data_IF_806151337140
#
_entry.id   IF_806151337140
#
_cell.length_a   1.000
_cell.length_b   1.000
_cell.length_c   1.000
_cell.angle_alpha   90.00
_cell.angle_beta   90.00
_cell.angle_gamma   90.00
#
_symmetry.space_group_name_H-M   'P 1'
#
loop_
_entity.id
_entity.type
_entity.pdbx_description
1 polymer ?
#
# COMPACT_ATOMS: atom_id res chain seq x y z
N UNK A 1 -1.92 20.74 8.47
CA UNK A 1 -1.54 20.85 9.96
C UNK A 1 -1.14 19.57 10.90
N UNK A 2 -2.15 18.84 10.77
CA UNK A 2 -1.99 17.43 11.23
C UNK A 2 -0.52 16.55 11.32
N UNK A 3 -0.74 16.39 9.78
CA UNK A 3 1.19 16.29 9.24
C UNK A 3 2.27 16.35 9.82
N UNK A 4 1.99 17.74 10.15
CA UNK A 4 3.66 18.25 10.82
C UNK A 4 3.68 18.35 11.95
N UNK A 5 2.01 18.56 12.58
CA UNK A 5 2.35 18.06 14.03
C UNK A 5 2.21 16.64 14.82
N UNK A 6 2.18 15.92 13.90
CA UNK A 6 2.19 14.29 14.30
C UNK A 6 3.64 13.78 13.60
N UNK A 7 4.61 14.35 12.58
CA UNK A 7 6.32 14.69 12.45
C UNK A 7 6.65 15.48 13.40
N UNK A 8 6.86 16.49 14.08
CA UNK A 8 7.03 16.77 15.13
C UNK A 8 7.37 15.94 16.37
N UNK A 9 5.74 15.65 16.53
CA UNK A 9 5.47 14.64 17.97
C UNK A 9 6.12 13.37 17.89
N UNK A 10 6.13 12.58 16.45
CA UNK A 10 7.05 11.50 16.46
C UNK A 10 8.49 12.06 16.18
N UNK A 11 9.23 13.37 15.97
CA UNK A 11 10.59 13.02 16.33
C UNK A 11 11.33 13.73 17.61
N UNK A 12 10.15 14.50 18.67
CA UNK A 12 10.53 14.60 20.08
C UNK A 12 10.48 12.95 20.49
N UNK A 13 9.52 11.94 19.99
CA UNK A 13 9.15 10.67 20.82
C UNK A 13 10.39 9.91 20.23
N UNK A 14 10.85 9.86 19.21
CA UNK A 14 12.44 9.41 18.81
C UNK A 14 13.08 9.88 19.60
N UNK A 15 13.81 11.38 19.55
CA UNK A 15 14.53 12.04 20.10
C UNK A 15 14.70 11.55 21.76
N UNK A 16 13.53 11.34 22.59
CA UNK A 16 13.93 10.69 23.84
C UNK A 16 14.07 9.31 24.24
N UNK A 17 13.77 8.73 23.01
CA UNK A 17 13.49 7.08 22.77
C UNK A 17 15.16 6.86 22.73
N UNK A 18 16.11 7.71 22.03
CA UNK A 18 17.33 7.50 21.89
C UNK A 18 18.34 7.92 23.08
N UNK A 19 17.90 8.50 23.88
CA UNK A 19 18.10 9.07 25.15
C UNK A 19 17.69 7.82 26.69
N UNK A 20 16.73 7.54 26.37
CA UNK A 20 15.87 6.63 27.56
C UNK A 20 15.73 4.87 27.40
N UNK A 21 16.14 4.65 25.87
CA UNK A 21 16.13 3.06 25.24
C UNK A 21 16.99 2.25 25.51
N UNK A 22 17.24 1.16 25.42
CA UNK A 22 18.49 0.47 25.77
C UNK A 22 18.18 -0.56 23.95
N UNK A 23 19.40 -0.87 23.78
CA UNK A 23 19.12 -1.73 22.94
C UNK A 23 19.61 -3.26 23.15
N UNK A 24 19.61 -3.10 24.36
CA UNK A 24 19.02 -5.11 25.18
C UNK A 24 17.83 -5.09 25.06
N UNK A 25 16.86 -3.99 25.18
CA UNK A 25 15.46 -4.17 24.90
C UNK A 25 14.93 -5.24 23.74
N UNK A 26 15.77 -4.63 22.32
CA UNK A 26 16.08 -5.05 21.11
C UNK A 26 15.58 -6.93 21.09
N UNK A 27 16.59 -7.30 22.51
CA UNK A 27 17.44 -8.72 22.09
C UNK A 27 16.28 -9.51 22.99
N UNK A 28 16.45 -11.01 22.32
CA UNK A 28 17.03 -11.88 21.50
C UNK A 28 16.25 -10.98 19.92
N UNK A 29 17.23 -10.94 18.90
CA UNK A 29 16.74 -10.80 17.20
C UNK A 29 15.37 -11.23 17.12
N UNK A 30 15.40 -12.73 17.61
CA UNK A 30 14.41 -13.12 16.91
C UNK A 30 13.71 -14.01 18.09
N UNK A 31 12.90 -14.35 18.47
CA UNK A 31 11.70 -15.41 18.84
C UNK A 31 10.72 -15.48 18.60
N UNK A 32 10.13 -16.76 19.03
CA UNK A 32 8.55 -17.20 18.80
C UNK A 32 7.73 -16.13 19.99
N UNK A 33 7.04 -15.49 19.71
CA UNK A 33 6.03 -14.91 20.36
C UNK A 33 4.19 -15.46 20.12
N UNK A 34 4.12 -15.93 21.17
CA UNK A 34 2.83 -16.92 21.61
C UNK A 34 1.63 -15.39 21.53
N UNK A 35 1.92 -14.75 22.84
CA UNK A 35 1.25 -13.60 23.09
C UNK A 35 1.54 -12.37 22.35
N UNK A 36 0.40 -12.51 21.39
CA UNK A 36 0.87 -10.84 20.12
C UNK A 36 -0.79 -10.74 20.29
N UNK A 37 -0.56 -9.29 19.69
CA UNK A 37 -1.67 -8.12 20.17
C UNK A 37 -2.77 -8.70 19.31
N UNK A 38 -2.14 -9.00 17.65
CA UNK A 38 -2.99 -9.49 16.52
C UNK A 38 -3.52 -10.88 16.00
N UNK A 39 -3.67 -11.28 17.80
CA UNK A 39 -4.14 -12.84 17.96
C UNK A 39 -3.40 -14.30 17.78
N UNK A 40 -2.53 -13.87 16.41
CA UNK A 40 -2.32 -14.81 15.96
C UNK A 40 -0.43 -15.04 16.15
N UNK A 41 0.01 -16.09 16.95
CA UNK A 41 1.55 -16.79 17.51
C UNK A 41 2.43 -16.28 16.10
N UNK A 42 3.65 -16.06 16.60
CA UNK A 42 4.64 -16.08 15.35
C UNK A 42 5.02 -17.62 14.62
N UNK A 43 4.76 -17.75 13.45
CA UNK A 43 4.92 -18.70 12.44
C UNK A 43 6.25 -18.77 12.47
N UNK A 44 6.90 -18.11 11.95
CA UNK A 44 8.36 -18.25 11.62
C UNK A 44 9.04 -18.96 13.00
N UNK A 45 10.37 -19.68 12.46
CA UNK A 45 11.13 -20.73 13.22
C UNK A 45 12.41 -19.81 12.85
N UNK A 46 12.87 -18.68 12.41
CA UNK A 46 14.21 -18.08 11.79
C UNK A 46 13.98 -17.32 11.86
N UNK A 47 15.09 -16.43 12.19
CA UNK A 47 15.05 -14.58 11.90
C UNK A 47 15.27 -14.83 10.83
N UNK A 48 16.00 -15.59 9.94
CA UNK A 48 15.39 -14.75 8.39
C UNK A 48 14.00 -14.91 7.90
N UNK A 49 13.40 -16.25 8.57
CA UNK A 49 12.01 -16.46 8.35
C UNK A 49 10.75 -15.80 8.57
N UNK A 50 11.17 -14.51 9.72
CA UNK A 50 10.92 -13.47 10.42
C UNK A 50 10.64 -12.35 9.22
N UNK A 51 12.11 -12.13 8.99
CA UNK A 51 12.43 -11.05 7.43
C UNK A 51 11.84 -11.00 6.39
N UNK A 52 11.06 -12.27 6.46
CA UNK A 52 10.53 -12.35 5.03
C UNK A 52 9.40 -12.21 4.96
N UNK A 53 8.71 -12.94 6.57
CA UNK A 53 7.52 -12.77 6.54
C UNK A 53 6.93 -11.44 6.75
N UNK A 54 8.13 -10.00 7.37
CA UNK A 54 7.67 -8.60 7.33
C UNK A 54 7.87 -8.24 5.83
N UNK A 55 8.67 -8.66 5.13
CA UNK A 55 8.85 -8.36 3.71
C UNK A 55 7.67 -8.27 2.82
N UNK A 56 7.05 -9.44 3.11
CA UNK A 56 5.90 -9.70 2.01
C UNK A 56 4.92 -8.85 2.15
N UNK A 57 4.04 -8.24 3.73
CA UNK A 57 3.71 -6.97 4.14
C UNK A 57 3.72 -5.96 3.67
N UNK A 58 4.97 -5.49 3.32
CA UNK A 58 5.89 -4.17 3.36
C UNK A 58 4.98 -3.76 2.23
N UNK A 59 5.10 -3.95 1.27
CA UNK A 59 4.28 -3.17 -0.34
C UNK A 59 2.95 -2.59 0.17
N UNK A 60 2.15 -3.09 0.92
CA UNK A 60 1.27 -2.35 1.20
C UNK A 60 1.25 -1.31 2.19
N UNK A 61 2.41 -1.64 2.97
CA UNK A 61 2.59 0.26 3.64
C UNK A 61 3.63 1.43 2.53
N UNK A 62 3.57 0.99 1.32
CA UNK A 62 3.99 1.91 0.38
C UNK A 62 3.11 1.81 -1.03
N UNK A 63 1.85 1.18 -0.56
CA UNK A 63 0.28 1.38 -1.75
C UNK A 63 0.37 2.98 -1.03
N UNK A 64 -0.13 3.68 -2.38
CA UNK A 64 -0.59 4.84 -1.99
C UNK A 64 0.63 6.36 -2.76
N UNK A 65 1.65 5.87 -3.21
CA UNK A 65 2.40 6.23 -4.23
C UNK A 65 2.15 6.61 -5.48
N UNK A 66 1.11 5.28 -5.87
CA UNK A 66 0.88 5.12 -6.83
C UNK A 66 -0.46 6.22 -7.36
N UNK A 67 -0.90 6.92 -6.53
CA UNK A 67 -2.30 8.26 -6.37
C UNK A 67 -1.61 9.13 -6.70
N UNK A 68 0.08 9.55 -7.01
CA UNK A 68 0.22 10.67 -7.51
C UNK A 68 0.46 11.09 -8.73
N UNK A 69 0.30 9.18 -9.78
CA UNK A 69 0.67 9.70 -11.15
C UNK A 69 -1.53 9.85 -11.69
N UNK A 70 -2.16 9.32 -10.33
CA UNK A 70 -3.47 8.90 -10.79
C UNK A 70 -4.15 10.32 -10.76
N UNK A 71 -3.56 11.56 -9.74
CA UNK A 71 -4.06 12.88 -9.73
C UNK A 71 -2.94 13.43 -10.63
N UNK A 72 -1.57 13.38 -10.97
CA UNK A 72 -1.17 14.05 -11.67
C UNK A 72 -2.17 14.74 -13.40
N UNK A 73 -2.95 13.91 -14.17
CA UNK A 73 -3.82 14.20 -14.97
C UNK A 73 -4.76 15.36 -14.54
N UNK A 74 -5.05 15.89 -13.72
CA UNK A 74 -5.86 16.80 -13.22
C UNK A 74 -4.72 18.05 -12.74
N UNK A 75 -4.05 18.00 -12.30
CA UNK A 75 -2.98 18.59 -11.82
C UNK A 75 -2.08 19.10 -13.49
N UNK A 76 -2.49 18.84 -14.51
CA UNK A 76 -1.28 18.67 -15.70
C UNK A 76 -0.96 20.15 -16.01
N UNK A 77 -1.59 21.06 -16.59
CA UNK A 77 -1.25 22.27 -16.37
C UNK A 77 0.10 23.10 -15.86
N UNK A 78 1.35 22.86 -16.07
CA UNK A 78 2.21 23.69 -15.81
C UNK A 78 3.21 22.27 -15.33
N UNK A 79 3.12 20.89 -15.14
CA UNK A 79 3.65 19.53 -14.55
C UNK A 79 5.48 19.74 -15.32
N UNK A 80 5.97 19.87 -14.31
CA UNK A 80 7.76 19.68 -14.45
C UNK A 80 7.51 18.07 -14.44
N UNK A 81 7.13 17.55 -15.79
CA UNK A 81 7.57 15.88 -15.52
C UNK A 81 8.86 15.05 -15.50
N UNK A 82 10.10 16.01 -15.58
CA UNK A 82 11.12 16.06 -15.05
C UNK A 82 11.15 15.45 -13.07
N UNK A 83 10.91 16.53 -12.59
CA UNK A 83 10.59 16.41 -11.13
C UNK A 83 9.32 15.51 -10.58
N UNK A 84 8.24 15.13 -11.54
CA UNK A 84 7.32 14.24 -11.49
C UNK A 84 7.66 13.08 -11.07
N UNK A 85 8.64 12.91 -11.93
CA UNK A 85 9.82 11.56 -11.58
C UNK A 85 10.32 11.15 -10.76
N UNK A 86 10.66 11.95 -10.17
CA UNK A 86 11.96 12.32 -9.51
C UNK A 86 11.66 12.25 -7.86
N UNK A 87 10.63 13.09 -7.45
CA UNK A 87 10.08 13.80 -6.18
C UNK A 87 9.05 12.39 -5.78
N UNK A 88 8.42 11.52 -6.16
CA UNK A 88 7.94 10.21 -5.46
C UNK A 88 9.18 9.09 -5.00
N UNK A 89 10.67 9.13 -5.93
CA UNK A 89 11.48 8.32 -5.37
C UNK A 89 12.48 8.84 -4.36
N UNK A 90 12.41 9.74 -4.48
CA UNK A 90 13.45 11.19 -3.19
C UNK A 90 11.96 10.68 -1.99
N UNK A 91 11.47 10.71 -1.98
CA UNK A 91 10.47 10.42 -0.82
C UNK A 91 10.44 9.22 -0.17
N UNK A 92 9.86 8.15 -1.13
CA UNK A 92 10.18 6.91 -1.01
C UNK A 92 11.59 6.51 -0.12
N UNK A 93 12.74 7.09 -0.38
CA UNK A 93 13.96 7.00 -0.27
C UNK A 93 14.17 7.57 1.37
N UNK A 94 13.45 8.90 1.49
CA UNK A 94 13.54 9.68 2.88
C UNK A 94 12.21 8.59 3.63
N UNK A 95 11.22 8.47 3.04
CA UNK A 95 10.52 7.51 4.12
C UNK A 95 11.00 6.34 4.55
N UNK A 96 11.87 5.86 3.73
CA UNK A 96 12.49 4.41 4.25
C UNK A 96 13.74 4.81 5.42
N UNK A 97 14.21 5.57 5.38
CA UNK A 97 15.32 6.55 6.18
C UNK A 97 14.47 6.52 7.68
N UNK A 98 13.51 7.23 7.15
CA UNK A 98 12.36 8.13 8.52
C UNK A 98 12.36 6.63 9.60
N UNK A 99 11.58 5.32 8.35
CA UNK A 99 10.75 4.31 9.15
C UNK A 99 12.14 3.74 10.00
N UNK A 100 13.22 3.42 9.20
CA UNK A 100 14.36 2.50 9.80
C UNK A 100 14.55 3.47 11.55
N UNK A 101 14.67 4.45 11.10
CA UNK A 101 15.04 5.49 12.78
C UNK A 101 13.64 5.31 13.43
N UNK A 102 13.07 5.10 13.40
CA UNK A 102 11.54 5.26 13.88
C UNK A 102 11.29 3.80 14.86
N UNK A 103 11.26 2.61 13.74
CA UNK A 103 11.73 1.16 14.37
C UNK A 103 12.71 1.29 15.26
N UNK A 104 13.40 1.69 15.40
CA UNK A 104 14.88 1.39 15.92
C UNK A 104 14.92 2.08 17.15
N UNK A 105 14.53 3.51 17.11
CA UNK A 105 13.65 4.15 18.69
C UNK A 105 13.01 3.76 19.76
N UNK A 106 11.39 3.01 18.69
CA UNK A 106 10.97 2.68 19.83
C UNK A 106 10.96 1.42 19.99
N UNK A 107 12.06 0.48 18.97
CA UNK A 107 12.19 -1.04 19.27
C UNK A 107 13.24 -1.32 20.51
N UNK A 108 13.92 0.16 20.74
CA UNK A 108 14.88 0.12 21.76
C UNK A 108 14.28 0.62 23.41
N UNK A 109 13.20 1.03 23.48
CA UNK A 109 11.97 1.63 24.72
C UNK A 109 11.89 0.76 25.47
N UNK A 110 11.22 -0.55 25.17
CA UNK A 110 10.77 -1.76 25.88
C UNK A 110 10.84 -2.74 25.56
N UNK A 111 11.15 -3.88 26.38
CA UNK A 111 11.57 -5.20 25.89
C UNK A 111 10.49 -5.65 24.40
N UNK A 112 10.47 -6.24 23.48
CA UNK A 112 9.98 -5.94 22.74
C UNK A 112 9.03 -7.53 22.80
N UNK A 113 9.35 -8.23 23.63
CA UNK A 113 7.84 -9.40 23.94
C UNK A 113 6.95 -8.56 24.58
N UNK A 114 7.43 -7.64 25.42
CA UNK A 114 5.90 -6.63 25.64
C UNK A 114 4.96 -5.71 24.26
N UNK A 115 6.20 -5.46 23.83
CA UNK A 115 6.06 -4.40 22.69
C UNK A 115 4.90 -5.01 21.56
N UNK A 116 5.01 -6.16 21.46
CA UNK A 116 4.38 -7.21 20.52
C UNK A 116 2.55 -7.11 21.39
N UNK A 117 2.62 -6.59 22.24
CA UNK A 117 1.41 -7.23 23.37
C UNK A 117 0.19 -6.28 23.22
N UNK A 118 0.97 -4.85 22.78
CA UNK A 118 0.23 -3.85 22.61
C UNK A 118 -0.83 -3.80 21.62
N UNK A 119 -2.14 -3.45 21.36
CA UNK A 119 -2.87 -2.83 20.34
C UNK A 119 -1.85 -2.14 19.34
N UNK A 120 -1.66 -0.77 20.08
CA UNK A 120 -0.62 0.20 19.70
C UNK A 120 0.64 0.79 20.12
N UNK A 121 1.39 -0.64 19.85
CA UNK A 121 2.52 -0.66 20.47
C UNK A 121 3.39 1.08 20.48
N UNK A 122 3.47 1.78 19.36
CA UNK A 122 4.40 2.45 19.19
C UNK A 122 3.59 3.95 20.22
N UNK A 123 2.20 4.15 20.34
CA UNK A 123 1.80 4.80 21.08
C UNK A 123 1.82 4.07 22.78
N UNK A 124 1.64 3.02 23.20
CA UNK A 124 2.33 2.06 24.37
C UNK A 124 3.48 2.94 24.90
N UNK A 125 4.66 3.04 24.31
CA UNK A 125 6.00 3.66 24.77
C UNK A 125 5.52 5.09 24.91
N UNK A 126 5.26 5.65 24.56
CA UNK A 126 4.94 7.21 24.91
C UNK A 126 3.91 7.20 26.21
N UNK A 127 3.13 6.30 26.46
CA UNK A 127 2.55 6.45 27.46
C UNK A 127 3.62 6.19 29.02
N UNK A 128 4.32 5.81 28.62
CA UNK A 128 5.64 5.20 29.75
C UNK A 128 6.29 6.43 30.01
N UNK A 129 6.80 7.56 29.00
CA UNK A 129 7.40 8.80 28.89
C UNK A 129 6.30 9.72 29.54
N UNK A 130 4.71 10.26 29.01
CA UNK A 130 4.06 11.70 29.78
C UNK A 130 2.79 11.13 29.34
N UNK A 131 1.79 10.85 30.23
CA UNK A 131 0.23 10.79 29.53
C UNK A 131 -0.22 11.51 29.07
N UNK A 132 0.31 12.36 28.95
CA UNK A 132 -0.48 14.34 28.14
C UNK A 132 0.04 13.92 26.81
N UNK A 133 1.57 13.68 26.92
CA UNK A 133 1.93 13.26 25.67
C UNK A 133 1.16 12.28 24.40
N UNK A 134 0.73 11.27 25.39
CA UNK A 134 0.42 10.10 24.54
C UNK A 134 -1.09 10.37 24.18
N UNK A 135 -1.82 10.89 25.30
CA UNK A 135 -2.80 11.84 24.50
C UNK A 135 -3.06 12.44 23.28
N UNK A 136 -2.11 13.18 23.37
CA UNK A 136 -1.49 13.92 22.34
C UNK A 136 -1.60 13.28 21.18
N UNK A 137 -0.76 12.48 21.19
CA UNK A 137 -0.21 11.47 20.07
C UNK A 137 -1.17 10.56 19.49
N UNK A 138 -1.69 10.22 20.44
CA UNK A 138 -3.01 9.63 19.89
C UNK A 138 -4.38 10.26 19.41
N UNK A 139 -4.47 11.12 19.32
CA UNK A 139 -5.47 12.08 18.43
C UNK A 139 -5.27 12.44 17.63
N UNK A 140 -3.50 12.88 17.31
CA UNK A 140 -3.24 12.72 16.41
C UNK A 140 -2.78 11.84 15.13
N UNK A 141 -2.37 10.56 15.86
CA UNK A 141 -2.36 9.58 15.14
C UNK A 141 -3.61 8.59 14.93
N UNK A 142 -4.81 9.03 15.25
CA UNK A 142 -6.04 8.39 14.58
C UNK A 142 -6.80 9.72 13.59
N UNK A 143 -6.45 11.09 13.83
CA UNK A 143 -7.25 12.28 12.49
C UNK A 143 -5.82 12.30 11.54
N UNK A 144 -4.63 12.07 11.74
CA UNK A 144 -3.66 11.83 10.79
C UNK A 144 -3.99 11.39 9.53
N UNK A 145 -3.95 9.71 9.26
CA UNK A 145 -4.53 9.48 8.43
C UNK A 145 -6.07 9.57 7.42
N UNK A 146 -6.17 10.68 8.25
CA UNK A 146 -7.49 10.81 7.34
C UNK A 146 -7.87 11.76 6.20
N UNK A 147 -6.27 12.45 6.23
CA UNK A 147 -5.74 13.16 4.88
C UNK A 147 -5.52 12.15 3.73
N UNK A 148 -4.55 11.57 4.11
CA UNK A 148 -3.97 10.32 2.90
C UNK A 148 -4.86 9.37 2.75
N UNK A 149 -5.87 8.98 3.49
CA UNK A 149 -6.80 7.99 2.77
C UNK A 149 -8.12 8.91 2.28
N UNK A 150 -8.50 10.22 2.22
CA UNK A 150 -9.40 10.35 1.74
C UNK A 150 -8.76 11.22 0.30
N UNK A 151 -7.04 11.04 -0.09
CA UNK A 151 -6.56 11.24 -1.04
C UNK A 151 -6.84 9.72 -2.22
N UNK A 152 -6.94 9.03 -1.50
CA UNK A 152 -6.38 7.34 -1.67
C UNK A 152 -7.95 7.03 -1.82
N UNK A 153 -9.08 7.53 -1.18
CA UNK A 153 -10.69 7.17 -1.65
C UNK A 153 -10.72 7.83 -3.01
N UNK A 154 -10.22 9.18 -3.36
CA UNK A 154 -10.08 9.87 -4.75
C UNK A 154 -9.72 9.61 -5.45
N UNK A 155 -8.16 8.79 -5.46
CA UNK A 155 -7.58 8.03 -6.38
C UNK A 155 -8.61 6.62 -6.96
N UNK A 156 -8.67 6.01 -6.15
CA UNK A 156 -9.68 4.80 -6.70
C UNK A 156 -11.12 5.32 -7.16
N UNK A 157 -11.44 6.42 -6.69
CA UNK A 157 -13.05 6.11 -7.73
C UNK A 157 -12.56 6.98 -9.19
N UNK A 158 -11.16 7.52 -9.36
CA UNK A 158 -10.85 7.87 -10.47
C UNK A 158 -10.15 6.53 -11.40
N UNK A 159 -10.13 5.88 -10.74
CA UNK A 159 -9.34 4.43 -11.66
C UNK A 159 -10.64 3.97 -11.95
N UNK A 160 -11.62 3.64 -11.23
CA UNK A 160 -13.08 3.06 -11.55
C UNK A 160 -13.68 3.97 -12.65
N UNK A 161 -13.18 5.24 -12.57
CA UNK A 161 -14.10 5.89 -13.78
C UNK A 161 -13.02 5.87 -14.88
N UNK A 162 -11.92 5.50 -14.99
CA UNK A 162 -10.81 5.40 -16.07
C UNK A 162 -11.76 3.86 -16.68
N UNK A 163 -11.70 3.21 -15.76
CA UNK A 163 -12.29 1.69 -16.13
C UNK A 163 -13.85 1.34 -16.82
N UNK A 164 -14.07 2.76 -16.06
CA UNK A 164 -15.25 3.04 -17.15
C UNK A 164 -15.70 3.35 -18.18
N UNK A 165 -14.61 4.46 -18.66
CA UNK A 165 -14.45 5.19 -19.91
C UNK A 165 -13.96 3.95 -21.06
N UNK A 166 -13.14 3.11 -20.67
CA UNK A 166 -12.60 2.20 -21.34
C UNK A 166 -13.59 0.85 -22.03
N UNK A 167 -14.99 1.17 -20.81
CA UNK A 167 -16.17 0.11 -20.90
C UNK A 167 -16.07 -1.64 -20.32
N UNK A 168 -14.72 -1.21 -19.80
CA UNK A 168 -14.67 -2.45 -18.54
C UNK A 168 -15.26 -2.66 -17.76
N UNK A 169 -16.06 -1.61 -17.42
CA UNK A 169 -17.38 -1.08 -16.15
C UNK A 169 -18.57 -1.01 -16.74
N UNK A 170 -19.73 -1.15 -15.83
CA UNK A 170 -21.02 -0.28 -16.82
C UNK A 170 -20.86 1.32 -17.38
N UNK A 171 -21.62 1.86 -18.20
CA UNK A 171 -21.70 3.44 -18.24
C UNK A 171 -21.39 4.23 -17.35
N UNK A 172 -22.52 3.65 -16.52
CA UNK A 172 -22.68 4.91 -15.31
C UNK A 172 -21.45 5.32 -14.76
N UNK A 173 -20.26 4.19 -14.86
CA UNK A 173 -18.73 4.63 -13.80
C UNK A 173 -17.91 5.34 -15.36
N UNK A 174 -18.40 5.87 -15.85
CA UNK A 174 -17.10 6.36 -16.98
C UNK A 174 -18.31 7.85 -16.90
N UNK A 175 -19.13 8.35 -16.25
CA UNK A 175 -19.71 9.35 -15.80
C UNK A 175 -19.37 10.51 -15.00
N UNK A 176 -18.84 11.90 -15.19
CA UNK A 176 -18.78 12.75 -14.25
C UNK A 176 -20.36 13.49 -13.88
N UNK A 177 -20.41 13.88 -12.87
CA UNK A 177 -21.46 14.54 -12.05
C UNK A 177 -21.28 16.04 -12.41
N UNK A 178 -22.17 16.72 -13.49
CA UNK A 178 -21.36 17.84 -13.47
C UNK A 178 -21.34 18.91 -12.92
N UNK A 179 -22.62 18.99 -11.31
CA UNK A 179 -22.57 19.54 -9.98
C UNK A 179 -21.23 20.10 -9.27
N UNK A 180 -20.84 18.22 -9.19
CA UNK A 180 -19.89 18.16 -7.91
C UNK A 180 -18.50 17.88 -8.74
N UNK A 181 -18.42 17.77 -10.01
CA UNK A 181 -17.11 17.55 -10.57
C UNK A 181 -16.67 15.93 -10.62
N UNK A 182 -17.19 14.78 -9.26
CA UNK A 182 -16.50 14.09 -8.95
C UNK A 182 -17.38 12.72 -10.11
N UNK A 183 -17.38 11.38 -10.36
CA UNK A 183 -17.30 10.01 -10.51
C UNK A 183 -18.53 9.90 -9.39
N UNK A 184 -19.61 10.17 -9.48
CA UNK A 184 -21.05 10.09 -8.42
C UNK A 184 -20.78 8.07 -8.39
N UNK A 185 -21.21 7.72 -9.11
CA UNK A 185 -21.58 6.02 -9.16
C UNK A 185 -19.78 5.40 -8.62
N UNK A 186 -18.73 5.57 -8.85
CA UNK A 186 -17.58 5.20 -8.27
C UNK A 186 -17.76 6.02 -6.85
N UNK A 187 -17.86 7.00 -6.25
CA UNK A 187 -18.12 7.53 -5.13
C UNK A 187 -19.36 6.67 -4.40
N UNK A 188 -19.89 6.56 -4.72
CA UNK A 188 -20.93 5.69 -3.77
C UNK A 188 -20.78 4.12 -3.87
N UNK A 189 -20.04 3.71 -4.78
CA UNK A 189 -19.84 2.41 -4.87
C UNK A 189 -18.55 1.96 -3.92
N UNK A 190 -17.38 2.77 -3.81
CA UNK A 190 -16.30 3.00 -3.01
C UNK A 190 -17.06 3.48 -1.24
N UNK A 191 -17.62 4.24 -1.19
CA UNK A 191 -18.53 4.33 -0.08
C UNK A 191 -18.98 3.28 0.58
N UNK A 192 -19.73 2.47 0.06
CA UNK A 192 -20.38 1.29 0.75
C UNK A 192 -19.43 0.32 0.72
N UNK A 193 -18.43 -0.03 -0.06
CA UNK A 193 -17.19 -0.41 -0.01
C UNK A 193 -16.59 0.01 1.68
N UNK A 194 -16.25 1.07 1.52
CA UNK A 194 -15.87 1.90 3.09
C UNK A 194 -16.29 1.21 4.35
N UNK A 195 -17.72 1.25 4.00
CA UNK A 195 -18.67 1.27 5.45
C UNK A 195 -18.61 0.13 5.80
N UNK A 196 -18.52 -1.17 4.74
CA UNK A 196 -18.39 -2.21 4.94
C UNK A 196 -17.33 -2.98 5.62
N UNK A 197 -15.70 -2.25 5.58
CA UNK A 197 -14.58 -2.24 6.12
C UNK A 197 -15.13 -2.78 7.54
N UNK A 198 -14.95 -1.80 8.34
CA UNK A 198 -15.23 -1.60 9.95
C UNK A 198 -16.40 -2.98 10.75
N UNK A 199 -17.07 -3.43 9.97
CA UNK A 199 -17.87 -4.98 10.48
C UNK A 199 -16.92 -6.60 10.04
N UNK A 200 -16.28 -6.39 9.21
CA UNK A 200 -15.56 -7.63 9.18
C UNK A 200 -14.18 -7.86 10.26
N UNK A 201 -14.06 -6.93 11.43
CA UNK A 201 -13.63 -7.24 12.60
C UNK A 201 -11.63 -6.97 12.12
N UNK A 202 -11.21 -7.00 13.71
CA UNK A 202 -9.88 -7.34 13.69
C UNK A 202 -9.32 -8.37 13.24
N UNK A 203 -9.68 -9.06 13.32
CA UNK A 203 -9.09 -10.44 12.39
C UNK A 203 -8.63 -10.91 11.41
N UNK A 204 -9.58 -9.82 10.31
CA UNK A 204 -10.01 -9.58 9.21
C UNK A 204 -8.26 -8.77 8.64
N UNK A 205 -7.92 -7.63 9.35
CA UNK A 205 -6.91 -6.58 9.36
C UNK A 205 -5.41 -7.58 8.24
N UNK A 206 -4.82 -8.31 9.34
CA UNK A 206 -4.11 -9.19 8.38
C UNK A 206 -3.50 -9.55 6.86
N UNK A 207 -5.15 -10.45 6.75
CA UNK A 207 -5.49 -11.06 5.30
C UNK A 207 -5.90 -10.17 4.28
N UNK A 208 -6.32 -9.00 5.05
CA UNK A 208 -7.06 -8.16 4.00
C UNK A 208 -5.73 -7.31 2.97
N UNK A 209 -4.63 -7.28 4.44
CA UNK A 209 -3.25 -6.59 4.25
C UNK A 209 -2.10 -7.18 3.11
N UNK A 210 -2.56 -8.63 3.55
CA UNK A 210 -1.59 -9.79 2.95
C UNK A 210 -2.34 -10.07 1.17
N UNK A 211 -3.21 -9.86 1.21
CA UNK A 211 -3.96 -9.83 0.27
C UNK A 211 -3.75 -8.73 -1.00
N UNK A 212 -4.16 -7.69 -0.12
CA UNK A 212 -3.54 -6.22 -0.89
C UNK A 212 -2.16 -6.21 -1.26
N UNK A 213 -1.09 -6.34 -0.28
CA UNK A 213 -0.06 -6.29 -0.48
C UNK A 213 0.21 -7.11 -1.84
N UNK A 214 0.06 -8.68 -2.06
CA UNK A 214 -0.10 -9.26 -3.13
C UNK A 214 -0.56 -8.98 -4.64
N UNK A 215 -1.83 -8.02 -4.31
CA UNK A 215 -2.45 -7.32 -5.68
C UNK A 215 -1.98 -6.29 -6.41
N UNK A 216 -1.59 -5.29 -5.06
CA UNK A 216 -0.35 -4.23 -5.73
C UNK A 216 0.82 -4.49 -5.92
N UNK A 217 1.51 -5.56 -5.30
CA UNK A 217 3.14 -6.21 -6.12
C UNK A 217 2.62 -6.62 -7.18
N UNK A 218 1.61 -7.63 -7.68
CA UNK A 218 1.42 -7.36 -9.02
C UNK A 218 1.42 -6.28 -9.92
N UNK A 219 0.22 -5.48 -9.45
CA UNK A 219 -0.27 -4.56 -10.56
C UNK A 219 1.25 -3.59 -10.71
N UNK A 220 1.96 -3.42 -9.78
CA UNK A 220 3.24 -3.11 -10.32
C UNK A 220 4.85 -3.61 -11.00
N UNK A 221 4.16 -5.34 -10.79
CA UNK A 221 5.53 -6.00 -11.43
C UNK A 221 4.72 -5.67 -13.01
N UNK A 222 3.30 -5.65 -13.19
CA UNK A 222 2.93 -5.87 -13.94
C UNK A 222 3.07 -4.12 -15.18
N UNK A 223 3.14 -3.57 -14.04
CA UNK A 223 3.59 -1.80 -14.60
C UNK A 223 5.11 -1.91 -14.98
N UNK A 224 5.58 -2.69 -14.45
CA UNK A 224 7.12 -2.63 -14.90
C UNK A 224 7.60 -3.45 -15.92
N UNK A 225 6.39 -4.61 -16.43
CA UNK A 225 6.76 -5.69 -18.02
C UNK A 225 6.33 -4.81 -18.83
N UNK A 226 5.07 -3.70 -18.64
CA UNK A 226 4.38 -3.19 -19.47
C UNK A 226 5.69 -1.50 -19.61
N UNK A 227 6.11 -1.57 -19.00
CA UNK A 227 7.02 -0.47 -19.43
C UNK A 227 8.32 -1.38 -20.04
N UNK A 228 8.64 -2.21 -19.80
CA UNK A 228 9.74 -2.77 -20.52
C UNK A 228 9.14 -3.04 -22.07
N UNK A 229 7.67 -3.74 -22.20
CA UNK A 229 7.22 -4.02 -23.68
C UNK A 229 7.06 -2.48 -23.90
N UNK A 230 6.80 -1.72 -24.02
CA UNK A 230 6.74 0.26 -24.14
C UNK A 230 8.52 0.23 -24.70
N UNK A 231 9.27 -0.31 -24.69
CA UNK A 231 10.66 0.08 -24.54
C UNK A 231 10.86 -0.65 -26.06
N UNK A 232 10.52 -1.85 -26.48
CA UNK A 232 10.95 -2.56 -27.48
C UNK A 232 9.49 -2.09 -28.57
N UNK A 233 8.70 -2.08 -28.19
CA UNK A 233 7.17 -1.40 -29.05
C UNK A 233 7.50 -0.23 -29.52
N UNK A 234 8.07 1.04 -28.93
CA UNK A 234 7.60 1.94 -29.49
C UNK A 234 8.97 2.85 -28.77
N UNK A 235 10.18 2.43 -29.04
CA UNK A 235 11.32 3.29 -28.80
C UNK A 235 11.60 4.95 -29.15
N UNK A 236 10.61 5.74 -30.27
CA UNK A 236 10.96 6.75 -30.32
C UNK A 236 10.23 7.66 -29.74
N UNK A 237 9.08 7.22 -28.85
CA UNK A 237 8.27 8.23 -27.88
C UNK A 237 9.23 9.03 -27.08
N UNK A 238 8.45 10.48 -27.54
CA UNK A 238 9.00 11.23 -26.24
C UNK A 238 9.36 11.13 -24.95
N UNK A 239 10.19 10.94 -23.62
CA UNK A 239 10.18 10.64 -23.13
C UNK A 239 10.79 11.76 -21.94
N UNK A 240 9.70 12.47 -21.10
CA UNK A 240 10.47 13.69 -20.65
C UNK A 240 10.94 13.27 -19.26
N UNK A 241 10.60 12.19 -18.35
CA UNK A 241 11.73 11.06 -17.55
C UNK A 241 12.26 9.79 -18.07
N UNK A 242 13.29 9.11 -17.99
CA UNK A 242 13.88 7.93 -18.10
C UNK A 242 14.66 7.58 -16.45
N UNK A 243 13.15 6.20 -16.45
CA UNK A 243 14.27 5.29 -15.21
C UNK A 243 15.25 5.75 -15.35
N UNK A 244 15.92 6.03 -13.91
CA UNK A 244 17.36 5.84 -13.24
C UNK A 244 17.80 4.31 -13.10
N UNK A 245 18.94 3.96 -13.88
CA UNK A 245 19.89 2.95 -14.52
C UNK A 245 19.07 2.21 -15.52
N UNK A 246 17.60 2.53 -16.62
CA UNK A 246 17.51 2.44 -17.78
C UNK A 246 16.89 0.87 -17.75
N UNK A 247 17.18 0.45 -19.12
CA UNK A 247 16.40 -1.02 -18.88
C UNK A 247 17.07 -1.97 -17.58
N UNK A 248 18.19 -2.22 -16.81
CA UNK A 248 18.87 -3.02 -16.03
C UNK A 248 17.74 -2.31 -14.79
N UNK A 249 17.17 -1.04 -14.18
CA UNK A 249 16.72 -0.70 -13.29
C UNK A 249 14.97 -1.72 -13.61
N UNK A 250 14.23 -1.51 -14.72
CA UNK A 250 13.30 -2.39 -14.98
C UNK A 250 13.34 -3.62 -14.63
N UNK A 251 14.45 -4.50 -15.68
CA UNK A 251 14.51 -5.42 -14.60
C UNK A 251 14.47 -5.96 -13.40
N UNK A 252 15.48 -5.21 -12.60
CA UNK A 252 15.43 -4.59 -11.16
C UNK A 252 14.00 -5.32 -10.65
N UNK A 253 13.43 -4.16 -10.91
CA UNK A 253 12.45 -4.05 -10.56
C UNK A 253 10.96 -5.39 -10.79
N UNK A 254 11.31 -5.75 -12.29
CA UNK A 254 10.52 -7.13 -12.31
C UNK A 254 10.63 -7.82 -11.66
N UNK A 255 12.12 -8.34 -11.12
CA UNK A 255 12.74 -9.47 -10.70
C UNK A 255 12.34 -9.02 -9.14
N UNK A 256 12.37 -8.31 -8.58
CA UNK A 256 11.90 -8.07 -7.10
C UNK A 256 10.42 -7.86 -6.97
N UNK A 257 9.56 -7.68 -7.80
CA UNK A 257 8.35 -8.18 -7.97
C UNK A 257 8.23 -9.24 -7.97
N UNK A 258 8.30 -9.91 -8.95
CA UNK A 258 8.44 -11.71 -8.96
C UNK A 258 8.78 -12.30 -8.30
N UNK A 259 9.94 -12.07 -7.19
CA UNK A 259 10.12 -12.56 -5.82
C UNK A 259 9.13 -12.68 -4.99
N UNK A 260 8.92 -11.66 -4.62
CA UNK A 260 7.74 -10.96 -3.50
C UNK A 260 6.44 -11.89 -4.06
N UNK A 261 6.32 -11.78 -5.01
CA UNK A 261 4.68 -12.88 -5.30
C UNK A 261 5.09 -13.97 -5.33
N UNK A 262 6.18 -14.71 -5.15
CA UNK A 262 6.30 -16.05 -5.66
C UNK A 262 7.02 -16.28 -3.82
N UNK A 263 7.42 -15.27 -3.26
CA UNK A 263 7.13 -15.83 -1.86
C UNK A 263 5.86 -15.87 -1.10
N UNK A 264 4.92 -15.05 -1.71
CA UNK A 264 3.79 -15.12 -1.16
C UNK A 264 2.50 -16.14 -1.48
N UNK A 265 2.85 -17.15 -2.76
CA UNK A 265 2.19 -17.87 -3.77
C UNK A 265 3.09 -19.51 -2.65
N UNK A 266 4.52 -19.21 -3.29
CA UNK A 266 4.32 -20.75 -2.92
C UNK A 266 4.56 -21.55 -1.82
N UNK A 267 3.95 -22.67 -1.38
CA UNK A 267 3.49 -22.79 -0.31
C UNK A 267 4.56 -23.27 0.97
N UNK A 268 5.80 -23.54 0.05
CA UNK A 268 7.00 -23.88 1.46
C UNK A 268 7.51 -22.53 1.38
N UNK A 269 7.18 -21.18 1.05
CA UNK A 269 7.64 -20.21 1.63
C UNK A 269 7.48 -19.80 3.17
N UNK A 270 8.17 -19.01 3.78
CA UNK A 270 7.79 -18.63 5.10
C UNK A 270 6.49 -17.77 4.81
N UNK A 271 6.37 -16.95 3.96
CA UNK A 271 5.14 -15.79 3.69
C UNK A 271 4.25 -16.58 3.23
N UNK A 272 4.00 -17.38 2.87
CA UNK A 272 2.79 -18.41 2.24
C UNK A 272 1.70 -17.85 2.64
N UNK A 273 0.53 -17.63 1.64
CA UNK A 273 -0.74 -17.07 1.99
C UNK A 273 -1.46 -18.01 2.90
N UNK A 274 -2.39 -17.79 3.29
CA UNK A 274 -3.42 -18.58 4.22
C UNK A 274 -3.86 -18.80 3.61
N UNK A 275 -5.12 -20.16 3.73
CA UNK A 275 -6.29 -20.35 3.28
C UNK A 275 -7.19 -19.41 3.00
N UNK A 276 -7.72 -18.64 4.09
CA UNK A 276 -8.70 -17.51 4.47
C UNK A 276 -7.99 -16.36 3.01
N UNK A 277 -6.96 -16.07 2.87
CA UNK A 277 -6.00 -15.06 1.77
C UNK A 277 -6.45 -15.28 0.66
N UNK A 278 -6.02 -16.84 0.33
CA UNK A 278 -6.56 -17.79 -0.67
C UNK A 278 -7.77 -17.15 -1.38
N UNK A 279 -9.01 -17.89 -0.22
CA UNK A 279 -10.19 -17.60 -0.84
C UNK A 279 -10.59 -15.85 -1.11
N UNK A 280 -10.16 -15.38 -0.50
CA UNK A 280 -10.36 -13.49 -0.80
C UNK A 280 -9.58 -13.48 -1.99
N UNK A 281 -8.12 -14.12 -2.18
CA UNK A 281 -7.91 -13.26 -3.68
C UNK A 281 -8.42 -14.24 -4.69
N UNK A 282 -8.83 -15.83 -4.27
CA UNK A 282 -9.91 -16.33 -5.36
C UNK A 282 -11.13 -15.78 -5.82
N UNK A 283 -11.33 -14.90 -4.66
CA UNK A 283 -13.19 -14.32 -5.08
C UNK A 283 -12.75 -12.88 -5.60
N UNK A 284 -11.66 -11.94 -5.62
CA UNK A 284 -11.36 -10.98 -6.55
C UNK A 284 -11.00 -11.54 -7.92
N UNK A 285 -10.64 -12.29 -7.85
CA UNK A 285 -10.01 -12.89 -9.26
C UNK A 285 -11.20 -13.62 -10.53
N UNK A 286 -12.46 -14.04 -9.75
CA UNK A 286 -13.50 -14.93 -9.73
C UNK A 286 -14.78 -13.32 -10.65
N UNK A 287 -14.36 -12.05 -9.15
CA UNK A 287 -15.42 -11.19 -10.00
C UNK A 287 -14.43 -10.40 -11.00
N UNK A 288 -13.78 -10.33 -11.04
CA UNK A 288 -12.63 -9.99 -12.70
C UNK A 288 -12.47 -10.94 -13.29
N UNK A 289 -12.49 -11.95 -13.67
CA UNK A 289 -13.05 -12.62 -14.42
C UNK A 289 -14.35 -12.22 -14.70
N UNK A 290 -15.65 -12.45 -14.06
CA UNK A 290 -16.61 -12.19 -14.30
C UNK A 290 -16.92 -10.84 -14.72
N UNK A 291 -16.43 -10.04 -14.31
CA UNK A 291 -16.55 -8.69 -15.23
C UNK A 291 -15.57 -8.25 -16.45
N UNK A 292 -14.59 -9.08 -16.80
CA UNK A 292 -14.05 -9.44 -18.30
C UNK A 292 -14.89 -9.91 -19.12
N UNK A 293 -15.57 -11.00 -19.14
CA UNK A 293 -16.57 -11.45 -19.58
C UNK A 293 -18.13 -10.95 -20.14
N UNK A 294 -18.36 -10.40 -18.90
CA UNK A 294 -19.59 -9.39 -19.00
C UNK A 294 -19.24 -8.29 -20.68
N UNK A 295 -18.27 -7.72 -20.04
CA UNK A 295 -18.06 -6.46 -20.46
C UNK A 295 -16.98 -6.78 -22.04
N UNK A 296 -16.26 -7.56 -21.98
CA UNK A 296 -15.01 -7.78 -23.26
C UNK A 296 -16.16 -8.39 -24.38
N UNK A 297 -16.85 -8.88 -24.17
CA UNK A 297 -17.83 -9.25 -24.90
C UNK A 297 -18.87 -8.10 -25.60
N UNK A 298 -18.90 -7.25 -25.26
CA UNK A 298 -19.74 -6.11 -25.71
C UNK A 298 -18.63 -5.18 -27.04
N UNK A 299 -17.18 -5.32 -26.25
CA UNK A 299 -16.33 -3.91 -27.29
C UNK A 299 -16.13 -4.72 -28.36
N UNK A 300 -15.80 -6.97 -28.57
CA UNK A 300 -15.81 -7.37 -29.71
C UNK A 300 -17.28 -6.93 -30.26
N UNK A 301 -18.37 -6.87 -30.12
CA UNK A 301 -19.35 -6.66 -31.01
C UNK A 301 -19.88 -5.19 -31.27
N UNK A 302 -19.45 -4.20 -30.34
CA UNK A 302 -19.78 -2.83 -30.97
C UNK A 302 -18.47 -2.83 -32.03
N UNK A 303 -17.20 -3.29 -32.11
CA UNK A 303 -16.32 -3.33 -33.41
C UNK A 303 -16.93 -3.76 -34.44
N UNK A 304 -17.42 -5.42 -34.17
CA UNK A 304 -18.11 -5.57 -35.54
C UNK A 304 -19.54 -4.62 -35.86
N UNK A 305 -20.01 -4.28 -35.55
CA UNK A 305 -21.39 -3.57 -35.79
C UNK A 305 -20.63 -2.18 -36.37
N UNK A 306 -19.42 -1.33 -36.14
CA UNK A 306 -19.05 -0.68 -36.58
C UNK A 306 -18.53 -0.88 -38.23
N UNK A 307 -18.14 -2.18 -38.12
CA UNK A 307 -17.18 -2.43 -39.60
C UNK A 307 -18.18 -2.92 -40.48
N UNK A 308 -19.11 -3.32 -40.43
CA UNK A 308 -20.42 -3.28 -41.54
C UNK A 308 -21.50 -2.13 -42.14
#
# INVERSE_FOLDING_TARGET
>A
FLTKALLAGMILAMVISFFVGSPQNGMPLFSQATEVASGDPTKATSFLGGIIAVLVMTPFFYAGFDTIPQQAEEASEGLDWKKFGIIPALALIASGIFYLICIYAFGTMIDWHEFVKSSVPALAVLQRINIFFYIAMLIIATLGPLGPMNSFFGASTRLLLALGRKRMLPESFAKIDQKSGAPKTANLFMAGLTLIGPFLGRNMLVPLTNVASLGFIFACTMAGLACLRLRQTEPKLPRPYKVNGGLFGIICAILAGTIIIALMVVPFSPAAMKPVEWMITGAWILIGLAILLVFNNREVRATATTAS
#
